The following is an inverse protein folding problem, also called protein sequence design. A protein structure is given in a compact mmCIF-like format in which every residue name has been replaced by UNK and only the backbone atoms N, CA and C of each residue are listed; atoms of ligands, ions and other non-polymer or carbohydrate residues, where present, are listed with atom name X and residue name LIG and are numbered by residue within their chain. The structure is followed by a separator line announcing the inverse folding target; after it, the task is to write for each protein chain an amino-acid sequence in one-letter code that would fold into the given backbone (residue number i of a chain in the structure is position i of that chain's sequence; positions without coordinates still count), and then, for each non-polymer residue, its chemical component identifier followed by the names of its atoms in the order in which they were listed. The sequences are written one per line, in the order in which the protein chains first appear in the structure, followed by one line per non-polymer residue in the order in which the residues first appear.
data_IF_580431182593
#
_entry.id   IF_580431182593
#
_cell.length_a   1.000
_cell.length_b   1.000
_cell.length_c   1.000
_cell.angle_alpha   90.00
_cell.angle_beta   90.00
_cell.angle_gamma   90.00
#
_symmetry.space_group_name_H-M   'P 1'
#
loop_
_entity.id
_entity.type
_entity.pdbx_description
1 polymer ?
#
# COMPACT_ATOMS: atom_id res chain seq x y z
N UNK A 1 -45.91 -14.02 -0.79
CA UNK A 1 -44.55 -14.56 -1.47
C UNK A 1 -43.41 -13.60 -0.49
N UNK A 2 -43.06 -14.75 0.31
CA UNK A 2 -41.94 -15.06 1.41
C UNK A 2 -40.71 -15.04 0.42
N UNK A 3 -40.05 -13.82 0.54
CA UNK A 3 -38.14 -14.14 -0.46
C UNK A 3 -37.81 -14.40 1.64
N UNK A 4 -36.80 -15.80 1.10
CA UNK A 4 -36.34 -15.81 2.56
C UNK A 4 -34.92 -15.25 2.09
N UNK A 5 -34.28 -14.53 3.07
CA UNK A 5 -32.73 -14.35 2.90
C UNK A 5 -31.98 -15.82 3.09
N UNK A 6 -31.62 -15.83 2.98
CA UNK A 6 -29.86 -17.00 2.97
C UNK A 6 -28.79 -15.87 3.25
N UNK A 7 -28.70 -15.63 4.85
CA UNK A 7 -27.00 -15.67 5.37
C UNK A 7 -26.30 -16.76 4.79
N UNK A 8 -25.06 -16.32 4.02
CA UNK A 8 -23.83 -16.85 3.79
C UNK A 8 -23.48 -16.80 5.31
N UNK A 9 -23.29 -18.02 5.95
CA UNK A 9 -22.63 -18.12 6.68
C UNK A 9 -20.74 -18.81 6.46
N UNK A 10 -19.98 -18.17 6.31
CA UNK A 10 -18.39 -18.28 6.26
C UNK A 10 -18.41 -19.83 6.77
N UNK A 11 -18.68 -20.73 6.70
CA UNK A 11 -17.90 -22.27 7.43
C UNK A 11 -16.89 -21.80 8.08
N UNK A 12 -16.17 -22.31 9.05
CA UNK A 12 -15.30 -22.52 9.47
C UNK A 12 -14.13 -23.85 8.85
N UNK A 13 -14.90 -24.72 7.83
CA UNK A 13 -14.59 -25.70 6.27
C UNK A 13 -13.81 -24.71 5.67
N UNK A 14 -14.17 -23.44 5.53
CA UNK A 14 -13.51 -22.80 4.09
C UNK A 14 -11.78 -22.09 4.39
N UNK A 15 -12.32 -21.73 5.60
CA UNK A 15 -11.12 -21.44 6.58
C UNK A 15 -9.76 -22.76 6.41
N UNK A 16 -10.42 -23.80 6.72
CA UNK A 16 -9.49 -25.50 6.54
C UNK A 16 -9.24 -25.53 5.26
N UNK A 17 -10.57 -24.84 4.25
CA UNK A 17 -10.24 -25.83 2.90
C UNK A 17 -8.63 -24.76 2.21
N UNK A 18 -8.67 -23.69 2.76
CA UNK A 18 -7.92 -22.84 2.11
C UNK A 18 -6.47 -22.74 3.04
N UNK A 19 -6.14 -22.78 4.09
CA UNK A 19 -5.09 -23.26 4.78
C UNK A 19 -4.80 -23.98 4.22
N UNK A 20 -5.54 -25.70 3.81
CA UNK A 20 -4.83 -26.80 3.56
C UNK A 20 -4.63 -26.60 2.17
N UNK A 21 -5.08 -25.69 1.32
CA UNK A 21 -4.27 -25.65 0.23
C UNK A 21 -3.28 -25.06 -0.15
N UNK A 22 -2.84 -24.32 0.87
CA UNK A 22 -1.51 -23.38 0.77
C UNK A 22 -0.34 -23.89 1.35
N UNK A 23 -0.94 -24.67 2.29
CA UNK A 23 0.70 -25.98 2.89
C UNK A 23 0.76 -26.91 1.82
N UNK A 24 -0.57 -27.69 0.91
CA UNK A 24 0.11 -28.62 -0.16
C UNK A 24 0.47 -27.71 -1.15
N UNK A 25 0.28 -26.80 -1.65
CA UNK A 25 0.96 -26.10 -2.66
C UNK A 25 2.38 -25.72 -2.49
N UNK A 26 2.89 -25.54 -0.83
CA UNK A 26 4.08 -25.21 -0.83
C UNK A 26 5.10 -26.43 -0.46
N UNK A 27 4.14 -27.38 0.06
CA UNK A 27 5.17 -28.95 0.26
C UNK A 27 5.41 -29.39 -1.59
N UNK A 28 4.04 -29.30 -2.58
CA UNK A 28 4.43 -29.79 -3.80
C UNK A 28 5.75 -28.65 -4.51
N UNK A 29 5.88 -27.53 -3.94
CA UNK A 29 6.84 -26.23 -4.83
C UNK A 29 7.89 -26.92 -4.38
N UNK A 30 7.74 -27.72 -3.06
CA UNK A 30 9.87 -28.20 -2.36
C UNK A 30 9.72 -29.40 -2.81
N UNK A 31 8.75 -30.60 -3.23
CA UNK A 31 8.99 -31.81 -4.17
C UNK A 31 9.70 -31.34 -5.30
N UNK A 32 9.19 -30.62 -6.35
CA UNK A 32 9.12 -30.42 -7.70
C UNK A 32 10.70 -29.71 -8.22
N UNK A 33 11.22 -29.15 -6.77
CA UNK A 33 12.58 -28.08 -6.76
C UNK A 33 13.45 -29.47 -6.67
N UNK A 34 13.28 -30.91 -6.44
CA UNK A 34 14.25 -31.91 -6.52
C UNK A 34 15.47 -32.19 -7.47
N UNK A 35 14.40 -31.66 -8.61
CA UNK A 35 15.28 -32.31 -10.07
C UNK A 35 15.54 -31.20 -11.11
N UNK A 36 15.83 -29.93 -10.37
CA UNK A 36 16.60 -28.53 -10.95
C UNK A 36 17.33 -28.15 -10.47
N UNK A 37 18.49 -28.32 -9.40
CA UNK A 37 19.51 -27.98 -9.53
C UNK A 37 19.90 -27.18 -8.03
N UNK A 38 20.53 -28.49 -7.33
CA UNK A 38 21.42 -27.67 -6.09
C UNK A 38 21.29 -26.28 -5.66
N UNK A 39 20.27 -26.10 -5.07
CA UNK A 39 20.20 -24.80 -4.29
C UNK A 39 20.72 -24.89 -3.12
N UNK A 40 21.40 -24.01 -3.39
CA UNK A 40 22.73 -23.88 -1.98
C UNK A 40 21.77 -23.13 -0.85
N UNK A 41 21.62 -24.03 -0.02
CA UNK A 41 20.79 -24.04 1.33
C UNK A 41 21.16 -23.17 2.22
N UNK A 42 22.51 -22.84 2.13
CA UNK A 42 23.30 -21.74 3.37
C UNK A 42 22.67 -20.40 2.64
N UNK A 43 22.12 -19.82 1.59
CA UNK A 43 21.22 -18.80 0.78
C UNK A 43 19.52 -18.69 1.38
N UNK A 44 19.18 -19.94 1.22
CA UNK A 44 18.01 -19.79 2.11
C UNK A 44 17.92 -19.45 3.50
N UNK A 45 18.80 -20.04 4.09
CA UNK A 45 18.79 -19.85 5.67
C UNK A 45 19.35 -18.37 5.96
N UNK A 46 19.67 -17.51 5.02
CA UNK A 46 20.17 -16.10 5.40
C UNK A 46 18.58 -15.66 5.35
N UNK A 47 17.97 -16.44 3.72
CA UNK A 47 16.34 -15.41 3.55
C UNK A 47 15.53 -15.42 5.04
N UNK A 48 15.59 -16.43 5.06
CA UNK A 48 14.73 -16.94 6.17
C UNK A 48 15.24 -16.21 7.67
N UNK A 49 16.11 -15.95 7.78
CA UNK A 49 16.25 -15.51 8.76
C UNK A 49 15.80 -14.25 9.20
N UNK A 50 16.00 -13.55 8.17
CA UNK A 50 15.61 -12.43 8.43
C UNK A 50 13.99 -12.06 8.20
N UNK A 51 13.34 -13.01 7.91
CA UNK A 51 12.03 -13.35 7.63
C UNK A 51 11.48 -13.52 8.77
N UNK A 52 12.41 -14.43 9.68
CA UNK A 52 12.05 -14.47 11.61
C UNK A 52 12.36 -13.35 12.64
N UNK A 53 13.16 -12.88 12.01
CA UNK A 53 13.31 -11.73 13.05
C UNK A 53 12.14 -10.70 12.41
N UNK A 54 11.71 -10.23 11.44
CA UNK A 54 10.59 -9.62 11.53
C UNK A 54 9.25 -9.90 12.11
N UNK A 55 9.28 -10.97 12.84
CA UNK A 55 8.02 -11.85 13.28
C UNK A 55 8.07 -11.74 14.67
N UNK A 56 8.83 -10.77 15.14
CA UNK A 56 8.46 -10.15 16.68
C UNK A 56 7.34 -9.36 17.12
N UNK A 57 6.05 -9.85 17.34
CA UNK A 57 5.01 -8.75 17.56
C UNK A 57 5.29 -6.82 17.27
N UNK A 58 4.37 -6.21 16.53
CA UNK A 58 4.84 -5.12 15.81
C UNK A 58 4.54 -4.18 17.25
N UNK A 59 5.49 -3.30 17.50
CA UNK A 59 4.94 -2.49 18.90
C UNK A 59 3.45 -2.18 18.82
N UNK A 60 2.97 -2.07 19.71
CA UNK A 60 1.16 -1.60 19.68
C UNK A 60 1.70 0.10 19.02
N UNK A 61 1.08 0.14 17.84
CA UNK A 61 1.33 1.56 17.05
C UNK A 61 0.15 2.48 18.02
N UNK A 62 0.62 3.46 18.65
CA UNK A 62 -0.21 4.60 19.88
C UNK A 62 -0.24 5.59 18.52
N UNK A 63 -1.40 6.31 18.83
CA UNK A 63 -1.94 7.90 18.21
C UNK A 63 -0.18 8.85 18.08
N UNK A 64 0.25 8.54 19.25
CA UNK A 64 1.22 9.56 19.45
C UNK A 64 1.93 9.18 18.43
N UNK A 65 2.76 8.01 18.37
CA UNK A 65 3.45 7.54 17.23
C UNK A 65 3.27 7.63 16.05
N UNK A 66 1.72 7.64 15.34
CA UNK A 66 1.67 8.10 14.31
C UNK A 66 1.61 9.86 14.06
N UNK A 67 1.69 10.35 15.01
CA UNK A 67 1.38 12.17 14.47
C UNK A 67 2.86 12.54 14.84
N UNK A 68 4.12 11.64 15.98
CA UNK A 68 5.40 12.15 15.92
C UNK A 68 6.12 11.31 14.68
N UNK A 69 5.42 10.55 13.98
CA UNK A 69 5.78 10.02 12.59
C UNK A 69 5.43 11.18 11.60
N UNK A 70 4.42 11.20 11.58
CA UNK A 70 3.65 12.54 10.69
C UNK A 70 4.74 13.69 10.37
N UNK A 71 4.75 14.37 11.95
CA UNK A 71 5.76 15.43 11.95
C UNK A 71 6.89 15.62 11.72
N UNK A 72 8.11 13.96 11.73
CA UNK A 72 8.98 13.98 10.88
C UNK A 72 9.07 13.80 9.89
N UNK A 73 8.25 13.13 8.87
CA UNK A 73 7.96 13.25 7.26
C UNK A 73 7.41 14.72 7.14
N UNK A 74 6.80 15.44 7.67
CA UNK A 74 6.12 16.78 7.41
C UNK A 74 7.54 17.81 7.26
N UNK A 75 8.33 17.61 8.61
CA UNK A 75 9.63 18.25 8.44
C UNK A 75 10.80 18.15 7.35
N UNK A 76 10.88 16.86 7.01
CA UNK A 76 11.88 16.18 6.15
C UNK A 76 11.45 16.80 4.79
N UNK A 77 10.04 16.53 4.54
CA UNK A 77 9.52 17.30 3.17
C UNK A 77 9.87 18.68 3.16
N UNK A 78 9.54 19.39 4.46
CA UNK A 78 9.80 21.03 4.45
C UNK A 78 11.55 21.26 4.15
N UNK A 79 12.27 20.27 4.21
CA UNK A 79 13.93 20.79 4.38
C UNK A 79 14.33 21.05 2.86
N UNK A 80 13.90 20.19 1.45
CA UNK A 80 13.68 19.85 0.38
C UNK A 80 13.08 21.08 -0.24
N UNK A 81 14.19 21.83 -0.82
CA UNK A 81 13.36 23.42 -1.52
C UNK A 81 12.45 23.55 -2.70
N UNK A 82 12.46 21.93 -3.51
CA UNK A 82 11.67 21.46 -4.41
C UNK A 82 9.88 21.12 -4.26
N UNK A 83 10.18 20.49 -2.74
CA UNK A 83 8.93 19.76 -2.16
C UNK A 83 8.24 20.77 -0.97
N UNK A 84 9.16 21.92 -0.34
CA UNK A 84 8.52 22.90 0.22
C UNK A 84 7.23 23.28 -0.13
N UNK A 85 7.28 23.70 -1.41
CA UNK A 85 6.62 24.78 -2.30
C UNK A 85 5.17 23.80 -2.82
N UNK A 86 5.28 22.56 -2.71
CA UNK A 86 3.87 21.71 -3.54
C UNK A 86 3.17 21.97 -2.35
N UNK A 87 2.12 21.42 -2.32
CA UNK A 87 0.76 21.10 -1.62
C UNK A 87 0.98 19.90 -1.23
N UNK A 88 1.40 19.17 -0.55
CA UNK A 88 1.93 17.78 -0.44
C UNK A 88 1.48 17.34 0.93
N UNK A 89 0.19 17.15 0.83
CA UNK A 89 -0.55 16.07 2.33
C UNK A 89 -0.02 14.99 2.75
N UNK A 90 0.27 15.00 4.02
CA UNK A 90 0.99 13.42 4.53
C UNK A 90 -0.45 12.81 5.78
N UNK A 91 -0.35 11.88 5.35
CA UNK A 91 -0.97 11.11 6.91
C UNK A 91 -0.42 10.13 7.03
N UNK A 92 -0.46 9.59 7.94
CA UNK A 92 0.26 8.48 9.00
C UNK A 92 -0.72 7.08 9.25
N UNK A 93 -1.22 6.28 8.75
CA UNK A 93 -2.23 4.97 8.75
C UNK A 93 -2.09 4.36 9.59
N UNK A 94 -0.78 4.00 10.02
CA UNK A 94 -0.70 3.24 11.11
C UNK A 94 1.22 2.05 11.20
N UNK A 95 1.90 1.72 12.09
CA UNK A 95 2.50 0.80 11.68
C UNK A 95 3.68 1.22 10.24
N UNK A 96 4.17 2.48 10.33
CA UNK A 96 4.87 2.99 9.19
C UNK A 96 4.33 3.10 8.09
N UNK A 97 2.88 2.69 7.55
CA UNK A 97 2.60 3.15 6.47
C UNK A 97 1.90 4.91 6.54
N UNK A 98 2.74 5.58 5.45
CA UNK A 98 2.02 6.65 5.48
C UNK A 98 2.01 7.33 3.53
N UNK A 99 0.91 7.88 4.20
CA UNK A 99 -0.10 8.22 2.69
C UNK A 99 0.79 9.33 2.22
N UNK A 100 1.07 9.50 1.21
CA UNK A 100 1.56 10.83 0.41
C UNK A 100 0.09 11.37 -0.55
N UNK A 101 -0.50 12.88 -0.26
CA UNK A 101 -1.28 13.44 -1.50
C UNK A 101 -1.04 14.93 -1.86
N UNK A 102 -1.94 14.39 -3.19
CA UNK A 102 -1.34 16.35 -3.61
C UNK A 102 -1.34 16.07 -4.84
N UNK A 103 -0.39 17.73 -5.48
CA UNK A 103 -0.06 18.09 -6.59
C UNK A 103 1.59 18.12 -6.58
N UNK A 104 1.89 17.86 -7.40
CA UNK A 104 3.78 18.56 -8.16
C UNK A 104 3.72 19.02 -9.56
N UNK A 105 5.06 19.24 -10.22
CA UNK A 105 4.85 19.78 -11.03
C UNK A 105 5.68 18.91 -12.12
N UNK A 106 6.03 18.08 -11.37
CA UNK A 106 6.92 16.84 -12.67
C UNK A 106 6.91 15.54 -11.79
N UNK A 107 7.29 14.63 -12.93
CA UNK A 107 7.17 12.97 -12.12
C UNK A 107 8.35 12.52 -11.47
N UNK A 108 9.83 13.77 -11.70
CA UNK A 108 10.67 13.41 -10.49
C UNK A 108 10.06 13.94 -9.01
N UNK A 109 9.70 14.58 -8.99
CA UNK A 109 9.03 15.11 -7.63
C UNK A 109 8.44 14.00 -6.77
N UNK A 110 7.50 13.03 -7.51
CA UNK A 110 7.07 12.30 -7.24
C UNK A 110 8.05 11.25 -6.42
N UNK A 111 8.89 10.81 -7.54
CA UNK A 111 10.09 9.94 -7.04
C UNK A 111 10.99 10.46 -5.61
N UNK A 112 10.92 11.83 -5.97
CA UNK A 112 11.87 12.08 -4.89
C UNK A 112 11.44 12.49 -3.70
N UNK A 113 10.12 12.58 -3.49
CA UNK A 113 9.26 12.89 -2.41
C UNK A 113 9.25 11.12 -1.87
N UNK A 114 9.01 10.28 -2.53
CA UNK A 114 9.14 9.00 -2.09
C UNK A 114 10.08 8.59 -1.14
N UNK A 115 11.19 8.57 -2.18
CA UNK A 115 12.48 8.41 -1.76
C UNK A 115 12.92 9.52 -0.21
N UNK A 116 12.65 10.32 -0.37
CA UNK A 116 13.01 11.15 1.01
C UNK A 116 12.36 11.19 2.01
N UNK A 117 11.01 10.49 1.79
CA UNK A 117 9.74 10.03 2.87
C UNK A 117 10.59 8.23 3.77
N UNK A 118 11.17 7.47 2.68
CA UNK A 118 11.20 6.14 2.61
C UNK A 118 12.86 6.34 3.73
N UNK A 119 13.69 7.18 3.52
CA UNK A 119 14.67 7.19 4.35
C UNK A 119 14.41 7.56 5.81
N UNK A 120 13.00 7.76 6.22
CA UNK A 120 12.66 8.36 7.49
C UNK A 120 12.97 7.11 8.44
N UNK A 121 13.16 7.16 9.76
CA UNK A 121 13.40 6.16 10.77
C UNK A 121 11.90 6.17 11.34
N UNK A 122 11.53 4.76 11.10
CA UNK A 122 10.08 4.16 11.26
C UNK A 122 8.47 4.43 10.43
N UNK A 123 9.35 5.13 8.93
CA UNK A 123 8.88 4.68 8.24
C UNK A 123 9.05 3.20 7.53
N UNK A 124 8.05 2.21 6.82
CA UNK A 124 7.87 1.42 6.53
C UNK A 124 7.44 1.13 4.98
N UNK A 125 7.25 1.84 4.66
CA UNK A 125 6.08 1.66 3.60
C UNK A 125 5.50 3.09 2.99
N UNK A 126 5.20 3.48 1.94
CA UNK A 126 4.92 5.04 1.20
C UNK A 126 3.96 4.48 0.46
N UNK A 127 2.89 4.56 0.67
CA UNK A 127 1.77 5.33 -0.30
C UNK A 127 1.52 6.47 -1.23
N UNK A 128 1.94 6.43 -2.34
CA UNK A 128 2.04 7.59 -2.95
C UNK A 128 0.89 7.80 -4.14
N UNK A 129 -0.05 8.73 -3.71
CA UNK A 129 -1.53 9.34 -4.57
C UNK A 129 -0.88 11.02 -4.83
N UNK A 130 0.32 11.30 -5.34
CA UNK A 130 1.04 12.24 -5.76
C UNK A 130 0.15 12.55 -7.34
N UNK A 131 -0.65 13.54 -7.67
CA UNK A 131 -0.71 14.08 -9.21
C UNK A 131 0.53 14.78 -9.73
N UNK A 132 0.45 14.46 -10.99
CA UNK A 132 1.37 15.41 -11.44
C UNK A 132 0.76 16.14 -12.49
N UNK A 133 0.65 17.54 -11.76
CA UNK A 133 -0.01 18.78 -13.13
C UNK A 133 0.33 18.54 -14.66
N UNK A 134 -0.50 18.80 -15.59
CA UNK A 134 -0.93 18.92 -16.57
C UNK A 134 -0.49 17.30 -17.44
N UNK A 135 -0.09 16.14 -16.37
CA UNK A 135 -0.35 15.06 -17.10
C UNK A 135 -1.42 14.48 -16.55
N UNK A 136 -2.22 14.17 -15.46
CA UNK A 136 -2.64 14.05 -14.26
C UNK A 136 -3.91 14.97 -14.41
N UNK A 137 -3.89 15.94 -14.66
CA UNK A 137 -5.16 16.83 -15.02
C UNK A 137 -5.94 16.99 -16.02
N UNK A 138 -5.76 16.01 -17.19
CA UNK A 138 -7.12 15.54 -17.47
C UNK A 138 -7.96 14.84 -17.67
N UNK A 139 -8.55 15.12 -16.67
CA UNK A 139 -9.84 14.85 -16.33
C UNK A 139 -10.71 15.39 -17.14
N UNK A 140 -10.94 15.08 -18.60
CA UNK A 140 -11.98 15.66 -19.10
C UNK A 140 -13.16 15.79 -18.66
N UNK A 141 -13.52 16.73 -17.92
CA UNK A 141 -15.09 16.85 -17.38
C UNK A 141 -16.29 15.97 -18.53
N UNK A 142 -16.11 14.90 -18.19
CA UNK A 142 -16.89 13.98 -18.90
C UNK A 142 -18.88 14.77 -19.09
N UNK A 143 -19.00 15.54 -20.50
CA UNK A 143 -20.08 16.02 -20.29
C UNK A 143 -21.01 15.27 -19.75
N UNK A 144 -21.49 15.69 -18.83
CA UNK A 144 -22.90 14.37 -18.27
C UNK A 144 -23.62 14.62 -18.89
N UNK A 145 -24.58 13.35 -19.12
CA UNK A 145 -25.98 13.45 -19.80
C UNK A 145 -26.33 14.21 -20.18
N UNK A 146 -26.24 15.24 -21.49
CA UNK A 146 -26.99 15.97 -21.53
C UNK A 146 -28.50 16.14 -21.02
N UNK A 147 -28.72 16.58 -20.04
CA UNK A 147 -30.15 16.78 -19.74
C UNK A 147 -31.28 16.85 -20.57
N UNK A 148 -32.36 15.83 -21.00
CA UNK A 148 -32.94 15.97 -21.72
C UNK A 148 -33.97 17.36 -21.69
N UNK A 149 -33.74 18.12 -23.33
CA UNK A 149 -34.27 19.29 -23.69
C UNK A 149 -35.66 19.71 -23.57
N UNK A 150 -36.07 19.71 -22.18
CA UNK A 150 -37.70 20.24 -22.41
C UNK A 150 -38.30 20.89 -23.39
N UNK A 151 -39.20 19.87 -23.62
CA UNK A 151 -40.02 20.40 -25.41
C UNK A 151 -40.95 21.68 -24.97
N UNK A 152 -40.51 23.23 -24.73
CA UNK A 152 -41.35 23.55 -24.61
C UNK A 152 -42.84 23.35 -25.75
N UNK A 153 -43.86 23.11 -24.31
CA UNK A 153 -45.10 23.30 -25.24
C UNK A 153 -45.54 25.06 -25.13
#
# INVERSE_FOLDING_TARGET
MRRTDREAGFEIADVLAVASGVALGLALGFLAGESVGRVNSRRIALAMRRWRERRKRPPVWTAEDAERLEARVLDALNRDVVLARRPIRVAVLGQGLVELSGRVAHLSEVGLAGDTVDEIAGVDTVLNHLLVTGVDGTVVAVPGPSAPRAARG
#
